data_IF_816245735060
#
_entry.id   IF_816245735060
#
_cell.length_a   1.000
_cell.length_b   1.000
_cell.length_c   1.000
_cell.angle_alpha   90.00
_cell.angle_beta   90.00
_cell.angle_gamma   90.00
#
_symmetry.space_group_name_H-M   'P 1'
#
loop_
_entity.id
_entity.type
_entity.pdbx_description
1 polymer ?
#
# COMPACT_ATOMS: atom_id res chain seq x y z
N UNK A 1 17.85 15.71 -49.42
CA UNK A 1 16.00 15.76 -49.55
C UNK A 1 15.81 14.14 -49.03
N UNK A 2 16.73 13.36 -49.09
CA UNK A 2 16.70 11.90 -48.87
C UNK A 2 16.28 12.12 -47.33
N UNK A 3 17.37 12.31 -46.95
CA UNK A 3 18.05 12.21 -45.34
C UNK A 3 16.76 12.84 -44.63
N UNK A 4 15.56 13.59 -45.28
CA UNK A 4 15.07 14.60 -44.06
C UNK A 4 13.62 13.86 -44.46
N UNK A 5 13.31 12.76 -45.56
CA UNK A 5 12.49 11.90 -45.69
C UNK A 5 12.55 10.91 -45.03
N UNK A 6 13.71 10.03 -44.65
CA UNK A 6 14.10 9.10 -43.71
C UNK A 6 13.62 9.48 -42.43
N UNK A 7 14.09 11.07 -41.99
CA UNK A 7 14.03 11.12 -40.46
C UNK A 7 12.31 11.58 -40.09
N UNK A 8 11.63 11.90 -41.23
CA UNK A 8 9.76 12.07 -41.28
C UNK A 8 9.14 10.91 -40.90
N UNK A 9 9.73 10.04 -42.17
CA UNK A 9 9.24 8.63 -41.95
C UNK A 9 9.49 7.59 -40.77
N UNK A 10 10.95 8.18 -40.16
CA UNK A 10 10.79 7.38 -38.81
C UNK A 10 9.57 8.25 -37.58
N UNK A 11 9.45 9.56 -37.79
CA UNK A 11 9.10 9.92 -36.89
C UNK A 11 7.31 10.09 -36.55
N UNK A 12 6.84 9.65 -37.77
CA UNK A 12 5.43 8.97 -38.06
C UNK A 12 5.98 7.99 -37.57
N UNK A 13 6.36 7.03 -37.76
CA UNK A 13 6.26 5.24 -37.06
C UNK A 13 6.43 5.18 -35.94
N UNK A 14 7.07 6.00 -34.82
CA UNK A 14 7.25 6.67 -33.91
C UNK A 14 6.24 6.75 -32.98
N UNK A 15 5.22 7.85 -33.73
CA UNK A 15 4.25 8.68 -33.09
C UNK A 15 3.09 7.27 -33.24
N UNK A 16 3.51 7.16 -34.67
CA UNK A 16 2.10 6.14 -34.70
C UNK A 16 2.31 4.52 -33.31
N UNK A 17 3.51 4.07 -33.39
CA UNK A 17 3.62 3.10 -32.69
C UNK A 17 3.12 3.52 -31.19
N UNK A 18 3.45 4.63 -30.73
CA UNK A 18 3.82 4.65 -29.08
C UNK A 18 2.01 5.41 -29.06
N UNK A 19 1.58 5.74 -29.85
CA UNK A 19 0.55 6.87 -29.99
C UNK A 19 -0.66 6.00 -28.73
N UNK A 20 -1.24 6.66 -27.52
CA UNK A 20 -1.70 6.14 -26.73
C UNK A 20 -3.03 6.67 -26.76
N UNK A 21 -3.69 5.59 -27.33
CA UNK A 21 -5.08 5.64 -27.95
C UNK A 21 -6.14 5.13 -26.52
N UNK A 22 -5.79 4.43 -25.43
CA UNK A 22 -6.35 3.99 -23.81
C UNK A 22 -7.21 5.18 -23.80
N UNK A 23 -8.49 4.74 -23.35
CA UNK A 23 -9.37 5.43 -21.81
C UNK A 23 -8.29 6.22 -21.48
N UNK A 24 -9.18 7.05 -20.79
CA UNK A 24 -8.10 8.19 -19.80
C UNK A 24 -8.30 6.67 -18.64
N UNK A 25 -7.42 6.62 -17.76
CA UNK A 25 -7.05 6.07 -16.69
C UNK A 25 -8.26 6.24 -15.62
N UNK A 26 -8.61 4.84 -15.44
CA UNK A 26 -10.39 4.53 -14.53
C UNK A 26 -9.76 5.56 -13.15
N UNK A 27 -10.98 6.55 -13.11
CA UNK A 27 -10.55 7.27 -11.73
C UNK A 27 -11.07 6.16 -10.56
N UNK A 28 -10.22 5.45 -10.11
CA UNK A 28 -9.98 4.07 -9.15
C UNK A 28 -10.40 5.48 -7.71
N UNK A 29 -11.25 5.34 -7.04
CA UNK A 29 -11.56 6.12 -5.65
C UNK A 29 -10.62 4.71 -5.06
N UNK A 30 -9.74 5.37 -4.63
CA UNK A 30 -8.82 4.73 -3.63
C UNK A 30 -10.02 4.12 -2.22
N UNK A 31 -10.19 3.31 -2.10
CA UNK A 31 -11.06 3.26 -0.21
C UNK A 31 -9.75 2.86 0.32
N UNK A 32 -9.28 4.36 0.61
CA UNK A 32 -8.29 3.82 1.53
C UNK A 32 -8.64 3.42 2.51
N UNK A 33 -9.33 3.71 3.21
CA UNK A 33 -10.03 3.06 4.38
C UNK A 33 -10.97 1.57 4.00
N UNK A 34 -9.94 0.36 4.50
CA UNK A 34 -10.37 -0.94 4.08
C UNK A 34 -11.54 -1.25 4.68
N UNK A 35 -12.19 -2.33 5.48
CA UNK A 35 -13.28 -2.71 6.60
C UNK A 35 -12.39 -2.00 7.85
N UNK A 36 -13.12 -1.82 9.15
CA UNK A 36 -12.73 -1.66 10.31
C UNK A 36 -11.62 -2.49 10.73
N UNK A 37 -10.84 -2.58 11.55
CA UNK A 37 -10.01 -3.78 12.42
C UNK A 37 -10.90 -3.92 13.30
N UNK A 38 -10.95 -5.32 13.19
CA UNK A 38 -11.64 -5.86 14.24
C UNK A 38 -11.25 -6.17 15.62
N UNK A 39 -11.86 -6.40 16.40
CA UNK A 39 -11.54 -6.81 18.10
C UNK A 39 -10.79 -8.36 17.89
N UNK A 40 -11.40 -9.29 17.38
CA UNK A 40 -10.88 -10.47 17.24
C UNK A 40 -9.46 -10.52 16.61
N UNK A 41 -9.05 -9.62 15.31
CA UNK A 41 -8.00 -9.42 14.71
C UNK A 41 -6.83 -9.40 15.51
N UNK A 42 -7.24 -8.23 16.28
CA UNK A 42 -6.06 -7.44 17.33
C UNK A 42 -5.96 -8.62 18.53
N UNK A 43 -6.68 -9.56 19.17
CA UNK A 43 -6.51 -10.35 19.94
C UNK A 43 -5.88 -11.83 19.58
N UNK A 44 -5.82 -11.92 18.54
CA UNK A 44 -5.13 -13.12 18.16
C UNK A 44 -3.94 -12.50 17.50
N UNK A 45 -3.71 -11.28 17.44
CA UNK A 45 -2.16 -11.14 17.20
C UNK A 45 -1.58 -10.76 18.39
N UNK A 46 -1.86 -9.95 19.40
CA UNK A 46 -1.17 -10.14 20.95
C UNK A 46 -0.94 -10.73 21.20
N UNK A 47 -2.47 -12.83 20.85
CA UNK A 47 -1.71 -13.67 21.46
C UNK A 47 -0.76 -14.21 20.79
N UNK A 48 -0.81 -13.67 19.45
CA UNK A 48 0.57 -14.83 18.39
C UNK A 48 2.00 -14.26 18.39
N UNK A 49 2.03 -12.86 19.03
CA UNK A 49 3.17 -12.00 19.02
C UNK A 49 4.46 -12.37 20.25
N UNK A 50 5.51 -12.71 19.73
CA UNK A 50 6.05 -13.54 20.38
C UNK A 50 7.17 -12.13 21.70
N UNK A 51 7.52 -13.07 23.27
CA UNK A 51 7.42 -12.32 24.18
C UNK A 51 9.61 -12.09 24.27
N UNK A 52 9.93 -11.11 24.63
CA UNK A 52 11.03 -10.87 25.12
C UNK A 52 11.93 -10.50 23.63
N UNK A 53 11.17 -9.66 22.80
CA UNK A 53 11.85 -8.73 21.88
C UNK A 53 12.07 -7.91 22.46
N UNK A 54 12.87 -7.13 21.35
CA UNK A 54 13.87 -5.82 21.86
C UNK A 54 12.46 -4.54 21.41
N UNK A 55 12.19 -3.94 22.07
CA UNK A 55 11.04 -2.99 21.83
C UNK A 55 11.54 -2.16 20.27
N UNK A 56 10.36 -1.00 20.18
CA UNK A 56 10.60 -0.20 18.93
C UNK A 56 11.27 1.26 19.68
N UNK A 57 11.23 2.10 18.74
CA UNK A 57 11.18 3.57 19.18
C UNK A 57 10.45 4.18 20.06
N UNK A 58 9.10 3.40 20.32
CA UNK A 58 8.07 3.85 20.76
C UNK A 58 8.49 3.43 22.58
N UNK A 59 9.42 2.33 22.86
CA UNK A 59 9.38 1.56 23.96
C UNK A 59 8.46 0.90 24.41
N UNK A 60 7.80 0.35 23.69
CA UNK A 60 6.90 -0.06 24.33
C UNK A 60 6.93 -1.65 24.04
N UNK A 61 6.93 -2.65 24.75
CA UNK A 61 7.14 -4.18 24.88
C UNK A 61 5.61 -4.56 24.91
N UNK A 62 5.69 -5.96 23.83
CA UNK A 62 4.35 -6.87 23.65
C UNK A 62 3.72 -7.32 25.10
N UNK A 63 4.68 -7.75 25.96
CA UNK A 63 3.74 -7.74 27.43
C UNK A 63 3.61 -6.62 28.49
N UNK A 64 3.69 -5.88 27.71
CA UNK A 64 2.90 -4.19 28.28
C UNK A 64 1.84 -4.25 27.49
N UNK A 65 1.38 -4.60 26.31
CA UNK A 65 0.11 -4.68 25.39
C UNK A 65 -0.70 -5.74 26.13
N UNK A 66 -0.10 -6.75 26.49
CA UNK A 66 -0.79 -8.18 27.03
C UNK A 66 -1.54 -8.08 28.70
N UNK A 67 -0.55 -6.89 29.16
CA UNK A 67 -1.34 -6.69 30.56
C UNK A 67 -2.14 -5.57 30.37
N UNK A 68 -2.18 -5.14 29.11
CA UNK A 68 -3.30 -4.05 29.46
C UNK A 68 -5.14 -4.64 29.12
N UNK A 69 -4.89 -6.36 28.51
CA UNK A 69 -6.33 -6.95 28.46
C UNK A 69 -6.68 -6.21 27.79
N UNK A 70 -8.37 -6.36 27.78
CA UNK A 70 -9.14 -5.68 26.77
C UNK A 70 -9.23 -4.25 26.67
N UNK A 71 -8.61 -3.81 27.64
CA UNK A 71 -8.71 -2.05 27.47
C UNK A 71 -7.48 -1.96 26.63
N UNK A 72 -6.65 -2.71 26.45
CA UNK A 72 -5.69 -2.46 25.24
C UNK A 72 -5.97 -2.91 23.98
N UNK A 73 -6.70 -3.63 23.29
CA UNK A 73 -7.54 -4.18 22.31
C UNK A 73 -8.68 -3.06 22.19
N UNK A 74 -9.40 -2.23 23.01
CA UNK A 74 -9.86 -1.36 22.97
C UNK A 74 -9.45 -0.02 22.31
N UNK A 75 -8.21 0.33 22.97
CA UNK A 75 -7.23 1.61 22.55
C UNK A 75 -6.42 1.45 20.70
N UNK A 76 -6.99 -0.41 20.53
CA UNK A 76 -6.15 -0.92 18.84
C UNK A 76 -7.41 -0.87 18.19
N UNK A 77 -8.70 -0.56 18.49
CA UNK A 77 -9.67 -1.12 17.34
C UNK A 77 -11.19 0.42 17.59
#
# INVERSE_FOLDING_TARGET
MEGSEILNRWSEYIEELFDDNRLSKPNIKKNVDGPPIMKDEVRQVIKSMKTNKATGPDGISIEMIQSLDELGVDAMT
#
